data_IF_863289356888
#
_entry.id   IF_863289356888
#
_cell.length_a   1.000
_cell.length_b   1.000
_cell.length_c   1.000
_cell.angle_alpha   90.00
_cell.angle_beta   90.00
_cell.angle_gamma   90.00
#
_symmetry.space_group_name_H-M   'P 1'
#
loop_
_entity.id
_entity.type
_entity.pdbx_description
1 polymer ?
#
# COMPACT_ATOMS: atom_id res chain seq x y z
N UNK A 1 -1.81 1.26 11.87
CA UNK A 1 -3.56 1.17 11.75
C UNK A 1 -4.00 -0.18 11.61
N UNK A 2 -4.94 -0.82 12.13
CA UNK A 2 -5.54 -1.89 11.58
C UNK A 2 -6.77 -1.82 11.48
N UNK A 3 -7.35 -2.25 10.37
CA UNK A 3 -8.72 -2.13 9.95
C UNK A 3 -9.07 -3.51 9.22
N UNK A 4 -10.33 -4.27 10.60
CA UNK A 4 -9.95 -5.91 10.18
C UNK A 4 -11.51 -6.27 10.86
N UNK A 5 -11.99 -7.41 10.91
CA UNK A 5 -13.16 -7.72 11.67
C UNK A 5 -14.54 -7.74 10.61
N UNK A 6 -14.22 -7.79 9.10
CA UNK A 6 -15.42 -7.51 8.65
C UNK A 6 -15.32 -5.48 8.18
N UNK A 7 -14.57 -5.00 8.31
CA UNK A 7 -14.27 -3.47 8.11
C UNK A 7 -14.25 -3.54 6.65
N UNK A 8 -15.00 -2.78 6.13
CA UNK A 8 -15.79 -2.06 4.84
C UNK A 8 -15.36 -1.12 4.94
N UNK A 9 -15.35 0.01 3.51
CA UNK A 9 -15.65 1.17 2.92
C UNK A 9 -15.01 2.53 3.94
N UNK A 10 -13.82 2.29 4.41
CA UNK A 10 -12.91 3.04 5.49
C UNK A 10 -11.62 3.83 4.17
N UNK A 11 -11.78 5.21 4.81
CA UNK A 11 -10.85 5.65 4.12
C UNK A 11 -9.46 6.18 5.39
N UNK A 12 -8.26 5.20 5.18
CA UNK A 12 -7.16 6.02 6.10
C UNK A 12 -6.16 6.58 5.32
N UNK A 13 -6.30 8.35 5.32
CA UNK A 13 -5.98 9.47 4.79
C UNK A 13 -4.73 10.95 5.50
N UNK A 14 -3.89 10.85 4.49
CA UNK A 14 -2.99 11.97 4.63
C UNK A 14 -2.35 12.20 6.27
N UNK A 15 -2.37 10.61 6.54
CA UNK A 15 -1.29 10.42 8.22
C UNK A 15 0.11 10.52 7.70
N UNK A 16 0.71 10.31 9.36
CA UNK A 16 2.05 10.35 9.07
C UNK A 16 2.23 9.34 10.50
N UNK A 17 2.96 7.98 9.73
CA UNK A 17 3.40 7.09 10.17
C UNK A 17 4.65 6.83 10.49
N UNK A 18 5.27 7.45 12.24
CA UNK A 18 6.86 7.21 12.14
C UNK A 18 7.43 5.33 13.19
N UNK A 19 7.60 4.72 12.54
CA UNK A 19 8.50 3.63 13.49
C UNK A 19 6.95 3.25 13.49
N UNK A 20 6.00 2.52 12.72
CA UNK A 20 5.07 1.84 13.00
C UNK A 20 4.96 0.33 13.56
N UNK A 21 6.00 0.01 13.34
CA UNK A 21 6.50 -1.62 13.59
C UNK A 21 6.00 -2.37 12.75
N UNK A 22 6.01 -3.59 13.41
CA UNK A 22 5.52 -4.88 12.20
C UNK A 22 4.75 -4.28 10.72
N UNK A 23 3.58 -3.72 10.94
CA UNK A 23 2.60 -3.24 9.68
C UNK A 23 2.30 -1.86 9.97
N UNK A 24 2.67 -0.96 9.74
CA UNK A 24 2.29 0.59 9.10
C UNK A 24 0.37 0.80 9.28
N UNK A 25 0.12 0.04 7.81
CA UNK A 25 -1.26 0.15 7.93
C UNK A 25 -1.14 -1.20 7.73
N UNK A 26 -2.81 -2.11 8.73
CA UNK A 26 -2.91 -3.14 7.92
C UNK A 26 -4.13 -3.45 7.69
N UNK A 27 -4.00 -3.74 6.31
CA UNK A 27 -5.82 -3.87 5.23
C UNK A 27 -6.14 -5.17 5.70
N UNK A 28 -7.01 -5.38 6.84
CA UNK A 28 -7.19 -6.48 7.75
C UNK A 28 -6.80 -7.14 8.36
N UNK A 29 -6.67 -8.39 9.11
CA UNK A 29 -5.80 -8.81 9.55
C UNK A 29 -6.35 -10.82 10.22
N UNK A 30 -6.15 -10.64 11.52
CA UNK A 30 -6.18 -11.83 11.91
C UNK A 30 -7.80 -12.00 12.85
N UNK A 31 -8.32 -11.76 12.71
CA UNK A 31 -9.64 -11.59 13.38
C UNK A 31 -10.86 -13.17 14.12
N UNK A 32 -10.75 -13.53 15.76
CA UNK A 32 -11.71 -14.24 15.95
C UNK A 32 -13.07 -14.46 15.18
N UNK A 33 -14.02 -15.43 15.05
CA UNK A 33 -15.05 -15.59 14.58
C UNK A 33 -16.09 -15.07 14.98
N UNK A 34 -16.18 -14.92 16.28
CA UNK A 34 -16.91 -14.28 17.22
C UNK A 34 -16.80 -12.58 17.11
N UNK A 35 -16.01 -12.19 16.68
CA UNK A 35 -15.84 -10.87 17.04
C UNK A 35 -16.11 -9.87 15.17
N UNK A 36 -16.37 -10.58 14.33
CA UNK A 36 -16.55 -9.99 12.86
C UNK A 36 -17.75 -9.19 13.25
N UNK A 37 -17.77 -7.89 12.55
CA UNK A 37 -18.70 -7.10 12.61
C UNK A 37 -19.06 -6.16 10.86
N UNK A 38 -19.82 -6.95 10.60
CA UNK A 38 -21.40 -7.69 11.17
C UNK A 38 -20.80 -9.10 11.30
N UNK A 39 -21.40 -9.80 11.62
CA UNK A 39 -21.25 -11.52 11.45
C UNK A 39 -21.10 -12.13 10.67
N UNK A 40 -20.15 -13.19 10.61
CA UNK A 40 -19.88 -13.70 9.34
C UNK A 40 -20.93 -14.44 8.99
N UNK A 41 -21.16 -14.88 7.70
CA UNK A 41 -22.19 -15.48 7.12
C UNK A 41 -21.80 -16.72 6.61
N UNK A 42 -22.70 -17.62 6.31
CA UNK A 42 -22.41 -18.60 5.97
C UNK A 42 -22.91 -19.15 4.81
N UNK A 43 -23.69 -17.89 3.91
CA UNK A 43 -24.20 -17.92 2.50
C UNK A 43 -23.37 -17.24 1.37
N UNK A 44 -22.81 -16.18 1.85
CA UNK A 44 -21.81 -15.34 0.77
C UNK A 44 -20.63 -15.13 2.05
N UNK A 45 -19.52 -14.90 0.64
CA UNK A 45 -18.22 -15.24 1.41
C UNK A 45 -18.12 -13.88 2.18
N UNK A 46 -17.37 -14.18 3.13
CA UNK A 46 -16.29 -13.05 3.93
C UNK A 46 -15.05 -12.39 3.63
N UNK A 47 -14.58 -11.86 3.97
CA UNK A 47 -13.56 -10.88 4.02
C UNK A 47 -13.02 -10.30 5.62
N UNK A 48 -11.68 -10.39 5.82
CA UNK A 48 -11.31 -9.27 7.05
C UNK A 48 -11.78 -8.02 6.80
N UNK A 49 -10.87 -7.52 5.66
CA UNK A 49 -11.74 -5.74 5.39
C UNK A 49 -11.87 -5.98 4.02
N UNK A 50 -13.01 -4.64 3.58
CA UNK A 50 -13.50 -5.20 1.78
C UNK A 50 -13.11 -3.55 1.86
N UNK A 51 -12.45 -2.97 0.54
CA UNK A 51 -12.85 -1.37 0.04
C UNK A 51 -11.89 -0.27 0.89
N UNK A 52 -10.73 -0.60 1.44
CA UNK A 52 -9.96 0.60 2.70
C UNK A 52 -8.91 0.83 1.78
N UNK A 53 -8.95 2.17 2.09
CA UNK A 53 -8.54 2.85 0.67
C UNK A 53 -7.24 3.64 1.79
N UNK A 54 -5.92 3.06 1.49
CA UNK A 54 -4.95 3.70 2.51
C UNK A 54 -4.04 4.77 1.47
N UNK A 55 -4.60 6.73 1.56
CA UNK A 55 -4.24 7.42 0.61
C UNK A 55 -3.32 8.56 0.92
N UNK A 56 -2.39 8.68 0.48
CA UNK A 56 -1.44 10.29 0.61
C UNK A 56 -0.89 10.11 1.84
N UNK A 57 -0.79 8.76 2.75
CA UNK A 57 0.40 8.91 4.07
C UNK A 57 1.69 8.95 3.73
N UNK A 58 2.54 9.16 4.60
CA UNK A 58 3.90 9.32 4.41
C UNK A 58 4.13 8.53 5.73
N UNK A 59 4.99 7.27 5.51
CA UNK A 59 5.31 6.05 6.66
C UNK A 59 6.70 5.90 6.56
N UNK A 60 7.43 6.30 7.35
CA UNK A 60 8.88 6.25 7.69
C UNK A 60 9.37 4.76 8.75
N UNK A 61 9.90 4.09 8.75
CA UNK A 61 10.48 3.01 8.93
C UNK A 61 9.62 1.84 8.98
N UNK A 62 9.42 1.27 10.06
CA UNK A 62 8.78 0.16 10.52
C UNK A 62 8.95 -0.74 9.33
N UNK A 63 8.65 -2.54 9.62
CA UNK A 63 9.12 -3.85 9.09
C UNK A 63 8.59 -3.74 7.36
N UNK A 64 7.40 -2.90 7.82
CA UNK A 64 6.52 -2.76 6.04
C UNK A 64 5.37 -1.61 6.22
N UNK A 65 5.17 -1.09 5.29
CA UNK A 65 4.45 0.26 5.00
C UNK A 65 3.04 -0.07 5.49
N UNK A 66 2.47 -1.18 4.75
CA UNK A 66 1.51 -1.60 4.22
C UNK A 66 1.06 -3.37 4.38
N UNK A 67 -0.16 -4.28 4.11
CA UNK A 67 -0.25 -5.20 4.42
C UNK A 67 -1.56 -5.08 3.97
N UNK A 68 -2.09 -5.96 3.04
CA UNK A 68 -3.01 -6.87 2.68
C UNK A 68 -3.39 -7.82 2.87
N UNK A 69 -4.33 -7.89 4.03
CA UNK A 69 -4.26 -9.38 4.87
C UNK A 69 -5.71 -9.73 4.62
N UNK A 70 -5.96 -10.93 4.39
CA UNK A 70 -7.53 -11.15 3.63
C UNK A 70 -8.53 -9.89 3.50
N UNK A 71 -8.07 -9.01 2.64
CA UNK A 71 -8.39 -7.57 2.02
C UNK A 71 -8.70 -7.84 1.27
N UNK A 72 -9.94 -7.24 0.51
CA UNK A 72 -10.27 -8.00 -0.94
C UNK A 72 -10.80 -6.26 -1.59
N UNK A 73 -10.91 -6.18 -2.98
CA UNK A 73 -10.56 -4.76 -3.17
C UNK A 73 -9.95 -3.52 -2.66
N UNK A 74 -9.10 -3.61 -2.09
CA UNK A 74 -8.50 -2.57 -1.17
C UNK A 74 -7.12 -1.84 -1.95
N UNK A 75 -7.15 -0.89 -1.46
CA UNK A 75 -5.85 0.58 -2.39
C UNK A 75 -5.01 1.10 -1.27
N UNK A 76 -4.18 1.13 -1.65
CA UNK A 76 -2.76 1.85 -1.38
C UNK A 76 -2.49 2.53 -2.29
N UNK A 77 -2.32 3.76 -1.90
CA UNK A 77 -2.26 4.76 -3.45
C UNK A 77 -1.69 6.30 -2.92
N UNK A 78 -0.98 6.64 -3.43
CA UNK A 78 0.24 7.70 -3.45
C UNK A 78 0.39 8.45 -2.12
N UNK A 79 1.02 6.89 -1.45
CA UNK A 79 1.65 7.01 -0.05
C UNK A 79 3.01 7.11 -0.39
N UNK A 80 3.86 8.02 0.36
CA UNK A 80 5.50 8.04 0.39
C UNK A 80 5.92 6.62 1.59
N UNK A 81 6.74 6.16 1.18
CA UNK A 81 7.36 4.87 1.75
C UNK A 81 8.95 5.15 1.96
N UNK A 82 9.42 5.52 3.59
CA UNK A 82 10.73 5.64 3.56
C UNK A 82 11.52 4.81 4.47
N UNK A 83 12.79 4.03 3.88
CA UNK A 83 13.32 3.31 4.45
C UNK A 83 11.95 2.06 5.16
N UNK A 84 11.50 1.37 4.79
CA UNK A 84 10.97 0.18 5.52
C UNK A 84 12.08 -0.96 5.51
N UNK A 85 12.12 -1.80 6.34
CA UNK A 85 12.99 -3.14 6.92
C UNK A 85 12.86 -3.84 5.73
N UNK A 86 12.14 -4.81 6.43
CA UNK A 86 12.31 -6.44 5.88
C UNK A 86 11.22 -6.36 4.51
N UNK A 87 10.19 -5.64 4.25
CA UNK A 87 9.18 -5.71 3.07
C UNK A 87 8.97 -4.65 2.34
N UNK A 88 9.08 -4.50 1.10
CA UNK A 88 7.88 -3.28 0.75
C UNK A 88 6.60 -3.42 0.74
N UNK A 89 6.02 -4.44 0.91
CA UNK A 89 4.45 -4.67 1.36
C UNK A 89 4.20 -5.81 1.43
N UNK A 90 3.28 -6.52 2.01
CA UNK A 90 2.81 -7.91 2.06
C UNK A 90 1.09 -8.45 1.98
N UNK A 91 0.96 -9.57 0.87
CA UNK A 91 -0.15 -9.79 0.40
C UNK A 91 -0.10 -11.03 1.40
N UNK A 92 -1.04 -11.28 2.13
CA UNK A 92 -1.66 -12.89 3.45
C UNK A 92 -2.64 -12.73 3.77
N UNK A 93 -3.39 -14.43 3.87
CA UNK A 93 -4.45 -14.76 4.11
C UNK A 93 -4.35 -15.43 5.64
N UNK A 94 -4.61 -14.17 6.82
CA UNK A 94 -4.43 -15.15 8.07
C UNK A 94 -5.70 -15.74 8.71
N UNK A 95 -7.02 -15.19 7.87
CA UNK A 95 -8.29 -15.97 8.03
C UNK A 95 -8.67 -16.74 7.43
N UNK A 96 -8.84 -17.88 6.85
CA UNK A 96 -9.35 -18.50 6.09
C UNK A 96 -10.58 -19.31 5.96
N UNK A 97 -11.48 -19.90 5.26
CA UNK A 97 -12.38 -20.36 5.24
C UNK A 97 -12.59 -21.84 6.47
N UNK A 98 -13.98 -21.80 7.18
CA UNK A 98 -13.66 -22.68 8.47
C UNK A 98 -15.29 -22.54 9.44
N UNK A 99 -15.27 -23.43 9.96
CA UNK A 99 -16.81 -23.33 10.52
C UNK A 99 -18.44 -23.70 9.89
N UNK A 100 -18.28 -23.43 8.81
CA UNK A 100 -18.93 -23.12 7.64
C UNK A 100 -19.43 -21.60 7.11
N UNK A 101 -18.41 -21.09 7.76
CA UNK A 101 -18.00 -19.77 6.77
C UNK A 101 -16.91 -19.02 5.94
N UNK A 102 -17.70 -19.44 4.53
CA UNK A 102 -16.88 -18.99 3.34
C UNK A 102 -16.00 -17.52 3.64
N UNK A 103 -14.72 -17.51 3.26
CA UNK A 103 -14.13 -16.76 3.06
C UNK A 103 -13.15 -16.37 1.64
N UNK A 104 -13.12 -15.45 0.83
CA UNK A 104 -12.45 -14.37 0.09
C UNK A 104 -10.76 -15.08 0.19
N UNK A 105 -10.13 -14.89 -0.57
CA UNK A 105 -8.64 -14.79 -0.48
C UNK A 105 -8.44 -13.05 -0.74
N UNK A 106 -7.50 -12.69 -0.24
CA UNK A 106 -6.93 -11.53 -0.46
C UNK A 106 -6.55 -11.18 -1.64
N UNK A 107 -7.44 -9.96 -2.73
CA UNK A 107 -7.80 -10.26 -4.36
C UNK A 107 -7.94 -8.63 -4.24
N UNK A 108 -7.85 -8.29 -5.91
CA UNK A 108 -8.10 -7.07 -6.51
C UNK A 108 -7.32 -6.06 -6.11
N UNK A 109 -6.12 -5.95 -5.12
CA UNK A 109 -5.34 -4.96 -4.50
C UNK A 109 -4.81 -4.33 -5.58
N UNK A 110 -4.84 -2.47 -5.33
CA UNK A 110 -4.43 -1.74 -6.02
C UNK A 110 -3.41 -1.20 -5.00
N UNK A 111 -2.10 -1.04 -5.85
CA UNK A 111 -0.89 0.00 -5.20
C UNK A 111 -0.48 0.90 -6.75
N UNK A 112 -0.67 1.69 -6.50
CA UNK A 112 -0.96 2.81 -7.55
C UNK A 112 -0.12 4.82 -7.09
N UNK A 113 0.35 4.94 -7.79
CA UNK A 113 1.02 6.52 -7.45
C UNK A 113 1.82 6.84 -6.58
N UNK A 114 2.22 5.74 -5.52
CA UNK A 114 2.82 5.58 -4.47
C UNK A 114 4.53 5.66 -4.98
N UNK A 115 5.38 6.49 -3.26
CA UNK A 115 6.70 6.75 -3.75
C UNK A 115 7.50 5.93 -2.43
N UNK A 116 8.17 4.89 -2.83
CA UNK A 116 9.04 4.19 -2.13
C UNK A 116 10.26 4.70 -2.26
N UNK A 117 10.92 4.89 -1.33
CA UNK A 117 12.42 5.29 -0.87
C UNK A 117 12.72 4.70 -0.08
N UNK A 118 14.23 3.66 -0.27
CA UNK A 118 14.50 2.50 0.25
C UNK A 118 15.69 1.97 0.71
N UNK A 119 15.91 0.84 1.34
CA UNK A 119 17.80 0.71 1.42
C UNK A 119 17.54 -0.73 1.07
N UNK A 120 17.85 -1.06 -0.17
CA UNK A 120 18.21 -2.23 -0.90
C UNK A 120 18.50 -3.69 0.38
N UNK A 121 19.80 -2.66 0.89
CA UNK A 121 20.33 -3.82 1.94
C UNK A 121 19.75 -3.97 3.14
N UNK A 122 18.85 -3.53 3.56
CA UNK A 122 17.34 -3.93 4.81
C UNK A 122 16.20 -4.74 4.16
N UNK A 123 15.82 -5.10 2.61
CA UNK A 123 14.58 -5.83 2.23
C UNK A 123 15.42 -6.74 1.85
N UNK A 124 14.27 -7.97 2.67
CA UNK A 124 14.64 -9.18 2.68
C UNK A 124 13.70 -10.03 1.54
N UNK A 125 12.20 -9.45 1.31
CA UNK A 125 11.68 -9.92 0.17
C UNK A 125 10.66 -8.52 -0.20
N UNK A 126 10.81 -8.23 -1.50
CA UNK A 126 9.89 -7.08 -2.29
C UNK A 126 8.74 -6.95 -1.56
N UNK A 127 7.86 -8.26 -1.96
CA UNK A 127 6.65 -8.38 -1.89
C UNK A 127 6.63 -9.74 -1.05
N UNK A 128 5.84 -9.48 0.33
CA UNK A 128 6.07 -10.67 1.28
C UNK A 128 4.45 -11.57 0.66
N UNK A 129 4.43 -12.91 0.22
CA UNK A 129 3.32 -13.15 -0.43
C UNK A 129 3.09 -14.60 0.76
N UNK A 130 1.85 -14.71 1.22
CA UNK A 130 1.39 -15.55 2.35
C UNK A 130 0.37 -16.47 1.14
N UNK A 131 0.18 -17.97 2.11
CA UNK A 131 -0.45 -19.04 1.04
C UNK A 131 -2.07 -18.30 1.07
N UNK A 132 -2.79 -19.00 0.25
CA UNK A 132 -4.35 -18.62 0.41
C UNK A 132 -4.72 -17.40 0.00
N UNK A 133 -3.66 -16.27 -0.81
CA UNK A 133 -4.05 -15.45 -1.49
C UNK A 133 -4.13 -15.33 -3.09
N UNK A 134 -4.63 -14.33 -3.66
CA UNK A 134 -4.72 -14.36 -5.20
C UNK A 134 -4.19 -12.90 -5.88
N UNK A 135 -2.44 -13.11 -5.77
CA UNK A 135 -1.52 -12.18 -5.95
C UNK A 135 -1.77 -11.35 -7.12
N UNK A 136 -1.90 -12.72 -8.32
CA UNK A 136 -2.11 -11.98 -9.44
C UNK A 136 -3.00 -11.26 -9.75
N UNK A 137 -3.88 -10.91 -9.38
CA UNK A 137 -5.06 -10.23 -9.66
C UNK A 137 -4.78 -9.03 -8.82
N UNK A 138 -3.93 -8.08 -7.97
CA UNK A 138 -3.24 -6.76 -7.93
C UNK A 138 -2.88 -6.02 -9.27
N UNK A 139 -3.47 -4.73 -9.01
CA UNK A 139 -3.17 -4.36 -10.18
C UNK A 139 -1.62 -2.84 -9.63
N UNK A 140 -0.61 -2.91 -10.41
CA UNK A 140 0.12 -1.71 -10.17
C UNK A 140 0.78 -1.37 -10.96
N UNK A 141 0.30 0.45 -10.73
CA UNK A 141 0.91 1.15 -11.54
C UNK A 141 1.10 2.57 -11.45
N UNK A 142 1.65 2.94 -12.26
CA UNK A 142 2.28 4.61 -11.58
C UNK A 142 3.15 4.38 -10.51
N UNK A 143 4.16 3.40 -10.30
CA UNK A 143 5.00 3.56 -8.66
C UNK A 143 6.11 3.86 -8.96
N UNK A 144 6.69 5.15 -7.77
CA UNK A 144 8.32 5.43 -7.81
C UNK A 144 8.99 4.63 -6.90
N UNK A 145 9.89 3.49 -7.25
CA UNK A 145 10.58 2.41 -6.61
C UNK A 145 12.29 3.04 -6.90
N UNK A 146 12.86 3.59 -5.62
CA UNK A 146 14.22 3.94 -5.65
C UNK A 146 14.67 3.25 -4.44
N UNK A 147 15.72 1.90 -4.61
CA UNK A 147 17.16 1.70 -3.63
C UNK A 147 17.64 2.27 -3.57
N UNK A 148 17.95 3.12 -2.49
CA UNK A 148 19.21 4.88 -2.48
C UNK A 148 20.60 3.93 -2.70
N UNK A 149 20.82 3.08 -1.84
CA UNK A 149 22.00 2.66 -1.54
C UNK A 149 22.45 1.77 -3.14
N UNK A 150 21.40 1.25 -3.60
CA UNK A 150 21.74 0.00 -5.15
C UNK A 150 20.41 0.94 -6.04
N UNK A 151 20.72 1.83 -6.69
CA UNK A 151 19.66 2.69 -7.69
C UNK A 151 19.43 1.32 -9.22
N UNK A 152 20.14 0.24 -9.08
CA UNK A 152 20.17 -0.63 -10.27
C UNK A 152 19.15 -1.86 -9.73
N UNK A 153 18.95 -1.92 -7.98
CA UNK A 153 18.36 -2.53 -7.78
C UNK A 153 16.95 -2.32 -7.52
N UNK A 154 16.34 -0.80 -7.49
CA UNK A 154 15.35 -0.46 -6.94
C UNK A 154 13.92 -1.18 -8.11
N UNK A 155 14.04 -2.34 -8.81
CA UNK A 155 12.76 -2.43 -9.60
C UNK A 155 12.35 -3.91 -8.82
N UNK A 156 11.02 -3.96 -8.11
CA UNK A 156 10.65 -4.65 -7.21
C UNK A 156 10.46 -5.65 -8.19
N UNK A 157 10.60 -7.02 -7.17
CA UNK A 157 9.72 -8.60 -8.30
C UNK A 157 8.36 -8.60 -7.62
N UNK A 158 7.26 -8.33 -8.45
CA UNK A 158 5.28 -8.16 -8.33
C UNK A 158 5.11 -9.25 -8.63
N UNK A 159 3.92 -8.85 -8.19
CA UNK A 159 3.36 -10.63 -8.35
C UNK A 159 2.58 -10.78 -9.75
N UNK A 160 1.65 -9.68 -10.54
CA UNK A 160 1.74 -9.10 -11.56
C UNK A 160 2.69 -7.96 -12.55
N UNK A 161 2.08 -7.42 -13.70
CA UNK A 161 2.86 -6.51 -14.24
C UNK A 161 2.74 -5.14 -13.57
N UNK A 162 3.33 -4.43 -13.61
CA UNK A 162 3.03 -3.22 -13.68
C UNK A 162 3.21 -2.18 -14.58
N UNK A 163 2.09 -1.16 -15.07
CA UNK A 163 2.01 -0.01 -15.90
C UNK A 163 2.48 1.41 -15.64
N UNK A 164 3.40 1.73 -16.06
CA UNK A 164 4.08 2.56 -16.13
C UNK A 164 4.73 3.51 -14.99
N UNK A 165 5.62 2.00 -13.86
CA UNK A 165 6.35 2.47 -13.06
C UNK A 165 7.86 3.03 -13.45
N UNK A 166 8.13 3.77 -12.42
CA UNK A 166 9.03 4.52 -12.36
C UNK A 166 10.21 3.67 -10.86
N UNK A 167 11.75 3.79 -11.96
CA UNK A 167 12.77 2.52 -10.92
C UNK A 167 13.89 3.06 -11.15
N UNK A 168 14.62 3.32 -10.43
CA UNK A 168 15.89 4.07 -10.03
C UNK A 168 16.21 4.97 -10.13
N UNK A 169 15.13 5.98 -10.26
CA UNK A 169 15.23 7.83 -10.58
C UNK A 169 15.38 7.85 -9.29
N UNK A 170 16.07 9.07 -8.54
CA UNK A 170 16.36 9.82 -7.12
C UNK A 170 15.03 10.65 -7.16
N UNK A 171 14.06 10.50 -6.24
CA UNK A 171 12.50 11.38 -6.23
C UNK A 171 13.43 12.83 -5.46
N UNK A 172 14.54 12.72 -5.34
CA UNK A 172 15.24 14.52 -4.70
C UNK A 172 14.55 14.51 -3.56
N UNK A 173 14.38 13.51 -3.09
CA UNK A 173 13.71 14.15 -1.24
C UNK A 173 14.02 14.83 -0.10
N UNK A 174 13.11 15.86 0.28
CA UNK A 174 14.06 17.05 1.16
C UNK A 174 13.76 16.00 2.30
N UNK A 175 14.54 17.10 3.72
CA UNK A 175 14.64 16.41 4.62
C UNK A 175 13.22 16.18 5.35
N UNK A 176 12.47 16.95 4.89
CA UNK A 176 10.98 16.64 5.47
C UNK A 176 9.94 15.79 4.45
N UNK A 177 10.62 14.95 3.41
CA UNK A 177 10.15 14.10 3.00
C UNK A 177 9.25 14.70 1.31
N UNK A 178 9.38 15.85 1.52
CA UNK A 178 8.70 16.36 0.00
C UNK A 178 9.56 16.38 -1.37
N UNK A 179 8.83 16.63 -2.08
CA UNK A 179 9.35 16.28 -3.79
C UNK A 179 9.92 18.06 -4.07
N UNK A 180 11.02 18.60 -5.00
CA UNK A 180 10.61 19.59 -5.51
C UNK A 180 10.28 18.91 -7.07
N UNK A 181 10.41 20.13 -7.70
CA UNK A 181 9.33 20.13 -8.95
C UNK A 181 10.33 19.35 -10.18
N UNK A 182 11.73 19.68 -10.00
CA UNK A 182 12.76 18.92 -10.55
C UNK A 182 12.67 17.25 -10.48
N UNK A 183 11.53 16.91 -9.23
CA UNK A 183 11.92 15.20 -9.37
C UNK A 183 10.88 14.26 -10.07
N UNK A 184 11.31 12.93 -10.68
CA UNK A 184 10.61 12.27 -11.61
C UNK A 184 9.56 11.85 -10.83
N UNK A 185 9.49 12.17 -9.43
CA UNK A 185 7.91 12.03 -8.93
C UNK A 185 6.84 13.44 -9.61
N UNK A 186 7.34 13.94 -10.14
CA UNK A 186 6.43 15.40 -10.06
C UNK A 186 5.48 15.43 -11.67
N UNK A 187 4.08 14.87 -11.43
CA UNK A 187 3.61 14.70 -12.45
C UNK A 187 3.70 13.51 -13.56
N UNK A 188 4.20 12.32 -12.56
CA UNK A 188 4.04 10.89 -13.18
C UNK A 188 3.39 10.59 -12.80
N UNK A 189 2.18 10.70 -11.99
CA UNK A 189 0.88 9.77 -11.60
C UNK A 189 -0.03 9.89 -12.33
N UNK A 190 -1.31 9.01 -12.17
CA UNK A 190 -2.37 8.85 -12.84
C UNK A 190 -3.68 9.38 -12.15
N UNK A 191 -4.33 10.27 -12.71
CA UNK A 191 -5.24 10.73 -12.11
C UNK A 191 -6.55 9.81 -11.42
N UNK A 192 -6.87 9.83 -10.32
CA UNK A 192 -7.95 8.76 -9.21
C UNK A 192 -9.17 9.55 -9.24
N UNK A 193 -10.35 9.69 -9.34
CA UNK A 193 -11.57 10.04 -8.93
C UNK A 193 -11.58 10.73 -7.27
N UNK A 194 -11.10 9.49 -6.43
CA UNK A 194 -10.95 10.07 -4.94
C UNK A 194 -9.84 11.07 -4.67
N UNK A 195 -9.34 11.11 -5.60
CA UNK A 195 -8.14 12.41 -4.91
C UNK A 195 -8.46 13.71 -4.82
N UNK A 196 -8.55 14.02 -3.92
CA UNK A 196 -9.07 15.33 -3.15
C UNK A 196 -7.73 16.16 -2.98
N UNK A 197 -6.58 15.41 -2.78
CA UNK A 197 -5.59 16.72 -2.41
C UNK A 197 -4.12 15.80 -2.03
N UNK A 198 -2.68 16.70 -1.93
CA UNK A 198 -2.15 15.82 -0.86
C UNK A 198 -2.27 15.79 0.03
N UNK A 199 -1.36 15.20 1.29
CA UNK A 199 -1.53 15.01 2.49
C UNK A 199 -1.39 16.40 3.33
N UNK A 200 -1.39 17.60 2.98
CA UNK A 200 -1.28 19.40 3.37
C UNK A 200 -2.47 19.87 2.84
N UNK A 201 -3.42 19.06 1.63
CA UNK A 201 -4.93 19.51 1.31
C UNK A 201 -4.15 20.43 0.15
N UNK A 202 -2.82 20.31 -0.66
CA UNK A 202 -2.93 21.07 -1.93
C UNK A 202 -3.50 20.19 -2.84
N UNK A 203 -4.09 20.90 -3.69
CA UNK A 203 -4.77 20.01 -5.04
C UNK A 203 -3.49 19.25 -5.82
N UNK A 204 -3.64 18.24 -6.04
CA UNK A 204 -2.25 17.43 -6.79
C UNK A 204 -2.83 18.31 -8.42
N UNK A 205 -1.58 18.25 -8.90
CA UNK A 205 -1.43 18.76 -10.29
C UNK A 205 -2.22 17.61 -11.45
N UNK A 206 -2.59 17.69 -12.46
CA UNK A 206 -3.04 17.14 -13.50
C UNK A 206 -1.81 16.97 -15.12
N UNK A 207 -1.14 15.78 -15.17
CA UNK A 207 -0.91 14.60 -14.29
C UNK A 207 -0.78 14.54 -12.52
N UNK A 208 -0.97 13.83 -11.84
CA UNK A 208 -0.74 14.38 -9.93
C UNK A 208 1.57 14.21 -10.29
N UNK A 209 1.52 14.57 -9.00
CA UNK A 209 2.70 13.60 -8.21
C UNK A 209 2.34 12.23 -8.00
N UNK A 210 3.65 12.08 -7.95
CA UNK A 210 3.61 10.52 -7.03
C UNK A 210 3.86 10.94 -5.47
N UNK A 211 3.35 9.66 -4.44
CA UNK A 211 3.40 10.04 -3.43
C UNK A 211 2.68 10.89 -2.80
N UNK A 212 3.10 11.02 -1.29
CA UNK A 212 1.90 11.81 -0.46
C UNK A 212 1.85 13.64 -0.53
N UNK A 213 2.94 13.82 -1.46
CA UNK A 213 2.80 15.18 -1.18
C UNK A 213 3.19 15.39 -3.44
N UNK A 214 2.28 16.97 -3.34
CA UNK A 214 2.20 17.44 -5.00
C UNK A 214 3.70 18.33 -4.57
N UNK A 215 4.34 18.17 -6.00
CA UNK A 215 5.46 19.20 -6.01
C UNK A 215 4.96 20.87 -5.91
N UNK A 216 5.80 21.43 -5.76
CA UNK A 216 5.63 23.02 -6.13
C UNK A 216 5.35 23.83 -7.45
#
# INVERSE_FOLDING_TARGET
>A
VQAKGGSADLEIRWNHLLQPGARGLNLGGSTGFAFFRPPLSTTVANAEARRIEAIGNLIVGGDTPFAFVGCVDCVAAHNTVVNPATWLMRILQETTSGGGFPFEPAANGQVVNNLFYFEDGDISTHVNIGPNTSPATFDFAHNLWFAWDAPGASAPTLPSAEAGGIYGQNPQLTADWQIPGTSPAAGAGTAQAWLTGDRFGRCYGSPPSLGAHEAP
#
